data_IF_290748247832
#
_entry.id   IF_290748247832
#
_cell.length_a   1.000
_cell.length_b   1.000
_cell.length_c   1.000
_cell.angle_alpha   90.00
_cell.angle_beta   90.00
_cell.angle_gamma   90.00
#
_symmetry.space_group_name_H-M   'P 1'
#
loop_
_entity.id
_entity.type
_entity.pdbx_description
1 polymer ?
#
# COMPACT_ATOMS: atom_id res chain seq x y z
N UNK A 1 32.14 -19.23 -46.56
CA UNK A 1 32.11 -19.57 -45.79
C UNK A 1 31.50 -18.45 -45.24
N UNK A 2 30.44 -18.45 -44.36
CA UNK A 2 29.67 -17.83 -43.90
C UNK A 2 29.57 -17.41 -41.89
N UNK A 3 30.75 -16.23 -42.26
CA UNK A 3 30.44 -15.71 -40.62
C UNK A 3 29.41 -16.15 -39.78
N UNK A 4 29.14 -16.69 -38.77
CA UNK A 4 28.60 -16.35 -37.74
C UNK A 4 28.53 -15.38 -36.98
N UNK A 5 27.81 -14.36 -37.29
CA UNK A 5 27.90 -12.95 -36.07
C UNK A 5 27.23 -13.58 -35.26
N UNK A 6 27.80 -13.51 -33.69
CA UNK A 6 27.72 -13.52 -32.75
C UNK A 6 26.27 -12.63 -32.51
N UNK A 7 24.91 -12.83 -31.73
CA UNK A 7 24.59 -11.05 -31.42
C UNK A 7 25.18 -10.81 -30.15
N UNK A 8 24.94 -9.25 -30.30
CA UNK A 8 25.48 -8.54 -29.70
C UNK A 8 25.07 -8.61 -28.16
N UNK A 9 25.73 -8.52 -26.87
CA UNK A 9 24.87 -7.99 -25.34
C UNK A 9 23.90 -7.49 -25.42
N UNK A 10 23.31 -6.66 -25.91
CA UNK A 10 22.12 -5.76 -25.74
C UNK A 10 21.25 -6.58 -26.42
N UNK A 11 21.48 -7.38 -27.70
CA UNK A 11 20.02 -8.21 -28.00
C UNK A 11 20.15 -9.28 -27.67
N UNK A 12 20.75 -9.48 -27.07
CA UNK A 12 20.44 -11.01 -25.50
C UNK A 12 19.95 -10.60 -24.47
N UNK A 13 20.50 -9.54 -24.26
CA UNK A 13 19.66 -8.98 -22.68
C UNK A 13 18.32 -8.42 -22.80
N UNK A 14 18.20 -7.63 -24.68
CA UNK A 14 16.94 -7.69 -24.94
C UNK A 14 15.95 -8.94 -25.10
N UNK A 15 16.43 -9.82 -25.20
CA UNK A 15 15.54 -11.09 -26.03
C UNK A 15 15.62 -11.49 -25.36
N UNK A 16 16.41 -12.08 -23.50
CA UNK A 16 16.31 -12.61 -21.98
C UNK A 16 15.45 -11.50 -21.35
N UNK A 17 15.26 -10.25 -21.48
CA UNK A 17 13.92 -9.61 -20.90
C UNK A 17 12.84 -9.68 -21.54
N UNK A 18 12.63 -10.02 -22.84
CA UNK A 18 11.13 -10.19 -23.58
C UNK A 18 11.25 -11.80 -23.16
N UNK A 19 12.22 -12.60 -22.70
CA UNK A 19 11.83 -14.35 -22.54
C UNK A 19 11.29 -13.98 -21.01
N UNK A 20 12.11 -13.36 -20.72
CA UNK A 20 11.05 -13.17 -18.85
C UNK A 20 10.12 -12.08 -18.87
N UNK A 21 9.73 -11.09 -19.67
CA UNK A 21 8.33 -10.51 -19.87
C UNK A 21 7.25 -11.52 -20.71
N UNK A 22 7.79 -12.24 -21.28
CA UNK A 22 6.64 -13.94 -22.00
C UNK A 22 6.86 -14.73 -21.17
N UNK A 23 7.01 -14.44 -19.54
CA UNK A 23 6.65 -15.75 -18.62
C UNK A 23 5.28 -15.83 -18.68
N UNK A 24 4.30 -16.68 -19.36
CA UNK A 24 2.61 -17.27 -19.16
C UNK A 24 2.68 -17.06 -17.46
N UNK A 25 1.95 -15.71 -17.11
CA UNK A 25 1.17 -16.06 -16.30
C UNK A 25 0.60 -17.29 -14.87
N UNK A 26 1.71 -17.59 -14.38
CA UNK A 26 1.13 -18.96 -14.14
C UNK A 26 -0.20 -19.26 -13.32
N UNK A 27 -0.46 -18.05 -12.87
CA UNK A 27 -1.92 -18.05 -12.67
C UNK A 27 -3.07 -18.40 -13.45
N UNK A 28 -2.92 -18.46 -14.63
CA UNK A 28 -3.55 -19.24 -15.61
C UNK A 28 -3.08 -20.39 -15.90
N UNK A 29 -2.58 -21.14 -15.67
CA UNK A 29 -2.29 -22.82 -15.14
C UNK A 29 -3.51 -23.55 -13.74
N UNK A 30 -4.00 -22.88 -13.21
CA UNK A 30 -4.86 -22.81 -12.29
C UNK A 30 -6.38 -22.96 -12.86
N UNK A 31 -7.14 -23.93 -12.49
CA UNK A 31 -8.31 -24.44 -12.60
C UNK A 31 -8.86 -23.05 -12.58
N UNK A 32 -10.13 -22.06 -13.67
CA UNK A 32 -10.74 -21.04 -13.72
C UNK A 32 -11.26 -20.55 -12.27
N UNK A 33 -11.67 -21.31 -11.37
CA UNK A 33 -12.48 -21.79 -10.20
C UNK A 33 -11.58 -20.58 -9.40
N UNK A 34 -10.22 -21.50 -9.71
CA UNK A 34 -9.50 -20.31 -8.45
C UNK A 34 -8.37 -20.10 -8.83
N UNK A 35 -8.50 -19.89 -10.33
CA UNK A 35 -7.03 -18.62 -10.99
C UNK A 35 -8.08 -17.04 -10.65
N UNK A 36 -9.50 -16.79 -10.47
CA UNK A 36 -9.52 -15.90 -10.67
C UNK A 36 -9.48 -15.05 -9.37
N UNK A 37 -9.65 -16.02 -8.13
CA UNK A 37 -9.53 -15.17 -6.43
C UNK A 37 -7.94 -14.99 -6.53
N UNK A 38 -6.92 -15.45 -7.73
CA UNK A 38 -5.42 -14.30 -7.44
C UNK A 38 -5.68 -13.48 -8.22
N UNK A 39 -6.75 -12.63 -8.39
CA UNK A 39 -6.97 -11.83 -9.22
C UNK A 39 -6.10 -12.17 -11.17
N UNK A 40 -6.64 -12.90 -11.86
CA UNK A 40 -5.75 -13.13 -12.57
C UNK A 40 -6.99 -12.86 -13.67
N UNK A 41 -6.59 -12.38 -14.77
CA UNK A 41 -7.20 -11.34 -15.81
C UNK A 41 -6.76 -12.31 -17.08
N UNK A 42 -7.59 -13.05 -18.09
CA UNK A 42 -7.65 -13.25 -19.24
C UNK A 42 -6.91 -12.46 -19.94
N UNK A 43 -5.44 -12.72 -21.04
CA UNK A 43 -5.17 -11.57 -21.94
C UNK A 43 -6.25 -10.49 -22.44
N UNK A 44 -7.05 -11.45 -23.14
CA UNK A 44 -7.99 -11.38 -24.42
C UNK A 44 -9.57 -10.22 -23.26
N UNK A 45 -9.62 -10.52 -22.17
CA UNK A 45 -10.78 -10.26 -21.58
C UNK A 45 -10.89 -8.66 -21.08
N UNK A 46 -11.69 -8.17 -21.28
CA UNK A 46 -12.13 -6.27 -20.67
C UNK A 46 -13.02 -6.84 -19.95
N UNK A 47 -12.92 -6.04 -18.80
CA UNK A 47 -13.66 -5.47 -17.70
C UNK A 47 -15.41 -5.05 -18.85
N UNK A 48 -16.59 -6.06 -18.36
CA UNK A 48 -16.46 -6.27 -16.89
C UNK A 48 -16.45 -8.20 -17.70
N UNK A 49 -16.08 -8.94 -16.73
CA UNK A 49 -15.54 -10.23 -16.33
C UNK A 49 -16.87 -11.02 -16.82
N UNK A 50 -16.43 -12.45 -17.06
CA UNK A 50 -17.58 -13.25 -16.70
C UNK A 50 -17.56 -13.80 -15.51
N UNK A 51 -18.94 -14.01 -15.22
CA UNK A 51 -19.79 -14.71 -13.50
C UNK A 51 -19.18 -15.57 -13.43
N UNK A 52 -18.81 -16.07 -12.15
CA UNK A 52 -18.39 -17.82 -11.67
C UNK A 52 -19.92 -18.61 -12.42
N UNK A 53 -19.51 -19.57 -13.43
CA UNK A 53 -20.54 -20.20 -14.00
C UNK A 53 -20.33 -21.61 -13.35
N UNK A 54 -19.75 -21.77 -12.08
CA UNK A 54 -20.51 -22.96 -10.99
C UNK A 54 -21.60 -22.30 -10.18
N UNK A 55 -22.68 -23.55 -10.21
CA UNK A 55 -24.01 -23.16 -8.81
C UNK A 55 -22.64 -23.20 -7.05
N UNK A 56 -23.56 -22.03 -6.56
CA UNK A 56 -24.50 -21.80 -6.64
C UNK A 56 -24.83 -20.41 -7.58
N UNK A 57 -23.64 -20.22 -8.22
CA UNK A 57 -23.64 -18.85 -8.87
C UNK A 57 -23.98 -18.60 -10.25
N UNK A 58 -24.17 -19.43 -10.87
CA UNK A 58 -24.48 -19.41 -12.29
C UNK A 58 -25.52 -18.83 -12.47
N UNK A 59 -26.47 -17.92 -11.91
CA UNK A 59 -27.75 -16.92 -11.91
C UNK A 59 -26.67 -15.44 -12.66
N UNK A 60 -26.20 -15.36 -12.12
CA UNK A 60 -25.20 -13.85 -11.50
C UNK A 60 -25.40 -13.04 -13.22
N UNK A 61 -24.71 -14.22 -14.19
CA UNK A 61 -25.20 -13.58 -15.55
C UNK A 61 -26.68 -13.18 -16.00
N UNK A 62 -27.26 -13.29 -15.42
CA UNK A 62 -29.09 -12.85 -15.58
C UNK A 62 -29.60 -11.75 -14.84
N UNK A 63 -28.64 -11.34 -14.20
CA UNK A 63 -29.22 -9.51 -13.14
C UNK A 63 -28.06 -8.64 -14.36
N UNK A 64 -29.08 -7.74 -13.71
CA UNK A 64 -28.20 -6.54 -14.31
C UNK A 64 -26.78 -6.10 -13.99
N UNK A 65 -25.63 -5.48 -14.53
CA UNK A 65 -24.44 -5.13 -13.80
C UNK A 65 -24.26 -4.18 -12.65
N UNK A 66 -25.11 -3.36 -12.75
CA UNK A 66 -25.63 -2.16 -11.53
C UNK A 66 -25.92 -2.70 -10.92
N UNK A 67 -27.00 -3.68 -10.46
CA UNK A 67 -27.47 -3.81 -9.26
C UNK A 67 -26.31 -4.97 -8.77
N UNK A 68 -25.83 -5.87 -9.45
CA UNK A 68 -24.77 -6.63 -8.98
C UNK A 68 -23.76 -5.57 -8.26
N UNK A 69 -23.31 -4.81 -9.09
CA UNK A 69 -22.43 -3.99 -8.68
C UNK A 69 -22.85 -3.38 -6.97
N UNK A 70 -24.08 -2.73 -7.05
CA UNK A 70 -24.76 -2.25 -5.75
C UNK A 70 -24.70 -3.49 -4.28
N UNK A 71 -25.48 -4.70 -4.72
CA UNK A 71 -25.51 -5.64 -4.21
C UNK A 71 -23.79 -6.51 -4.17
N UNK A 72 -23.14 -6.17 -4.60
CA UNK A 72 -21.79 -6.47 -3.53
C UNK A 72 -21.13 -5.73 -2.88
N UNK A 73 -21.44 -4.48 -3.47
CA UNK A 73 -20.67 -3.40 -2.56
C UNK A 73 -21.18 -3.58 -0.94
N UNK A 74 -22.71 -3.79 -0.91
CA UNK A 74 -23.27 -3.86 0.23
C UNK A 74 -23.14 -5.42 1.53
N UNK A 75 -23.41 -6.51 0.43
CA UNK A 75 -22.73 -7.27 1.38
C UNK A 75 -21.40 -7.70 1.35
N UNK A 76 -20.69 -7.28 0.27
CA UNK A 76 -18.97 -6.71 1.03
C UNK A 76 -19.15 -6.13 1.86
N UNK A 77 -19.27 -4.98 2.33
CA UNK A 77 -19.35 -4.16 3.26
C UNK A 77 -19.78 -4.35 4.55
N UNK A 78 -21.00 -4.61 4.53
CA UNK A 78 -21.99 -5.57 5.45
C UNK A 78 -20.59 -6.91 5.99
N UNK A 79 -20.75 -7.75 5.18
CA UNK A 79 -20.13 -8.96 6.05
C UNK A 79 -18.75 -8.94 6.58
N UNK A 80 -17.77 -7.82 5.60
CA UNK A 80 -16.74 -7.52 6.47
C UNK A 80 -16.38 -6.56 7.32
N UNK A 81 -17.41 -6.19 7.51
CA UNK A 81 -17.49 -5.26 9.13
C UNK A 81 -18.68 -6.13 9.92
N UNK A 82 -19.21 -7.05 9.48
CA UNK A 82 -19.73 -8.07 10.47
C UNK A 82 -18.93 -9.41 11.02
N UNK A 83 -18.35 -9.95 10.05
CA UNK A 83 -17.11 -10.42 10.07
C UNK A 83 -15.80 -10.05 11.27
N UNK A 84 -15.38 -8.75 11.36
CA UNK A 84 -14.44 -8.42 11.87
C UNK A 84 -15.27 -8.42 13.17
N UNK A 85 -16.33 -7.45 13.54
CA UNK A 85 -17.44 -7.02 14.26
C UNK A 85 -17.57 -8.87 15.38
N UNK A 86 -17.82 -9.34 14.88
CA UNK A 86 -18.00 -10.91 15.07
C UNK A 86 -17.28 -11.80 15.85
N UNK A 87 -15.86 -11.59 14.97
CA UNK A 87 -14.73 -11.91 15.70
C UNK A 87 -14.18 -11.20 16.83
N UNK A 88 -14.10 -10.03 16.83
CA UNK A 88 -13.92 -9.01 18.17
C UNK A 88 -15.14 -9.37 19.09
N UNK A 89 -16.19 -9.32 18.81
CA UNK A 89 -17.23 -9.61 20.35
C UNK A 89 -17.53 -10.51 20.95
N UNK A 90 -17.63 -11.74 19.97
CA UNK A 90 -17.58 -13.20 20.28
C UNK A 90 -16.68 -13.76 21.63
N UNK A 91 -16.95 -14.86 22.62
CA UNK A 91 -16.08 -14.96 23.77
C UNK A 91 -14.51 -15.83 22.59
N UNK A 92 -13.98 -14.94 22.14
CA UNK A 92 -12.98 -15.69 21.50
C UNK A 92 -11.57 -15.17 22.00
N UNK A 93 -10.23 -15.68 21.63
CA UNK A 93 -9.07 -15.06 22.26
C UNK A 93 -9.12 -13.72 22.23
N UNK A 94 -9.46 -13.03 21.07
CA UNK A 94 -9.25 -11.27 20.57
C UNK A 94 -10.54 -10.64 21.75
N UNK A 95 -11.70 -11.10 21.99
CA UNK A 95 -12.16 -10.46 23.38
C UNK A 95 -11.22 -10.93 24.65
N UNK A 96 -11.08 -12.30 24.99
CA UNK A 96 -10.75 -12.78 26.45
C UNK A 96 -9.37 -12.21 26.55
N UNK A 97 -8.70 -12.64 25.80
CA UNK A 97 -7.20 -12.55 25.91
C UNK A 97 -6.39 -11.00 25.28
N UNK A 98 -6.97 -10.85 24.57
CA UNK A 98 -6.88 -9.44 23.85
C UNK A 98 -7.52 -8.38 24.21
N UNK A 99 -8.90 -8.21 24.59
CA UNK A 99 -9.75 -7.42 25.34
C UNK A 99 -9.60 -6.22 24.15
N UNK A 100 -9.73 -6.61 22.59
CA UNK A 100 -9.83 -6.18 21.72
C UNK A 100 -11.35 -4.97 21.59
N UNK A 101 -11.23 -3.73 20.87
CA UNK A 101 -12.34 -3.04 20.89
C UNK A 101 -13.20 -4.07 19.87
N UNK A 102 -14.61 -3.89 19.79
CA UNK A 102 -15.26 -4.35 18.89
C UNK A 102 -15.16 -3.72 17.44
N UNK A 103 -15.06 -2.43 17.19
CA UNK A 103 -14.40 -1.99 16.00
C UNK A 103 -13.14 -0.98 16.39
N UNK A 104 -12.42 -1.16 14.72
CA UNK A 104 -11.36 -0.01 14.60
C UNK A 104 -12.03 0.62 13.59
N UNK A 105 -12.28 1.96 13.65
CA UNK A 105 -13.25 2.76 12.70
C UNK A 105 -12.38 2.72 11.47
N UNK A 106 -11.03 2.77 11.48
CA UNK A 106 -10.42 2.38 10.16
C UNK A 106 -10.96 1.78 9.24
N UNK A 107 -10.71 0.84 9.50
CA UNK A 107 -11.55 -0.61 8.87
C UNK A 107 -13.06 -0.36 7.84
N UNK A 108 -14.00 0.27 8.93
CA UNK A 108 -14.72 0.45 8.42
C UNK A 108 -15.01 1.60 6.76
N UNK A 109 -13.41 2.75 6.91
CA UNK A 109 -13.42 3.42 5.69
C UNK A 109 -12.46 1.75 4.80
N UNK A 110 -11.84 1.54 5.05
CA UNK A 110 -10.97 0.13 4.16
C UNK A 110 -12.40 -0.81 3.28
N UNK A 111 -13.60 -0.96 4.41
CA UNK A 111 -14.49 -1.52 3.33
C UNK A 111 -14.80 -0.92 2.07
N UNK A 112 -15.06 0.49 2.49
CA UNK A 112 -15.69 1.42 1.38
C UNK A 112 -14.42 1.19 0.11
N UNK A 113 -12.91 1.53 0.49
CA UNK A 113 -12.32 0.89 -0.79
C UNK A 113 -12.04 -0.61 -1.36
N UNK A 114 -12.65 -1.18 -0.47
CA UNK A 114 -12.18 -2.85 -0.97
C UNK A 114 -13.62 -3.35 -1.47
N UNK A 115 -14.31 -2.74 -1.35
CA UNK A 115 -15.96 -3.57 -1.85
C UNK A 115 -16.44 -1.86 -2.53
N UNK A 116 -16.09 -1.22 -2.85
CA UNK A 116 -17.24 -0.16 -3.65
C UNK A 116 -15.65 0.83 -4.70
N UNK A 117 -14.42 0.60 -4.47
CA UNK A 117 -13.56 1.09 -4.90
C UNK A 117 -12.51 0.20 -5.14
N UNK A 118 -12.48 -0.81 -6.02
CA UNK A 118 -11.54 -2.13 -6.10
C UNK A 118 -10.32 -2.00 -7.15
N UNK A 119 -10.68 -1.28 -8.24
CA UNK A 119 -9.71 -0.91 -8.80
C UNK A 119 -8.42 0.10 -8.76
N UNK A 120 -9.21 0.70 -7.55
CA UNK A 120 -7.64 1.61 -6.22
C UNK A 120 -6.80 0.88 -6.27
N UNK A 121 -5.52 1.79 -6.44
CA UNK A 121 -4.03 1.16 -6.14
C UNK A 121 -4.42 1.36 -4.37
N UNK A 122 -5.12 2.08 -4.37
CA UNK A 122 -4.95 2.31 -2.83
C UNK A 122 -5.61 1.39 -1.48
N UNK A 123 -6.60 0.19 -2.86
CA UNK A 123 -7.38 -0.71 -2.26
C UNK A 123 -6.66 -1.71 -2.62
N UNK A 124 -5.35 -2.00 -2.96
CA UNK A 124 -4.78 -3.39 -3.37
C UNK A 124 -4.12 -4.17 -2.53
N UNK A 125 -4.34 -5.18 -2.12
CA UNK A 125 -3.81 -5.90 -1.05
C UNK A 125 -2.58 -5.94 -0.13
N UNK A 126 -1.52 -5.44 -1.19
CA UNK A 126 -0.22 -5.15 -0.05
C UNK A 126 -0.68 -3.66 0.60
N UNK A 127 -0.96 -2.57 -0.53
CA UNK A 127 -1.44 -1.50 0.53
C UNK A 127 -2.31 -1.26 1.72
N UNK A 128 -3.31 -2.28 1.71
CA UNK A 128 -4.31 -3.02 2.89
C UNK A 128 -3.39 -3.51 3.68
N UNK A 129 -2.92 -4.43 4.00
CA UNK A 129 -2.16 -4.96 4.45
C UNK A 129 -1.06 -4.38 5.26
N UNK A 130 0.16 -4.24 4.53
CA UNK A 130 1.10 -3.59 5.37
C UNK A 130 0.73 -2.31 5.36
N UNK A 131 -0.31 -1.53 5.07
CA UNK A 131 -0.37 -0.18 5.48
C UNK A 131 -1.00 -0.25 7.07
N UNK A 132 -1.47 -0.83 6.71
CA UNK A 132 -2.80 -1.09 8.48
C UNK A 132 -1.66 -1.62 9.68
N UNK A 133 -0.89 -2.60 9.41
CA UNK A 133 0.27 -2.78 9.87
C UNK A 133 1.17 -2.07 10.90
N UNK A 134 1.66 -1.31 9.26
CA UNK A 134 2.84 -0.38 9.32
C UNK A 134 2.36 0.49 10.58
N UNK A 135 1.22 1.43 10.32
CA UNK A 135 0.66 2.14 10.93
C UNK A 135 0.29 1.83 12.55
N UNK A 136 -0.13 0.89 12.73
CA UNK A 136 -0.75 0.16 13.96
C UNK A 136 1.16 -0.18 14.97
N UNK A 137 2.29 -0.42 13.89
CA UNK A 137 3.29 -0.85 14.66
C UNK A 137 3.95 1.03 14.93
N UNK A 138 4.41 2.07 14.05
CA UNK A 138 4.22 3.16 14.29
C UNK A 138 3.60 3.96 15.57
N UNK A 139 2.09 4.05 15.40
CA UNK A 139 1.53 4.22 16.56
C UNK A 139 1.55 3.63 18.18
N UNK A 140 2.03 2.78 18.09
CA UNK A 140 1.94 1.92 19.38
C UNK A 140 3.50 1.90 19.82
N UNK A 141 4.22 1.82 18.90
CA UNK A 141 6.01 2.70 19.60
C UNK A 141 5.76 3.80 20.03
N UNK A 142 5.34 4.90 19.21
CA UNK A 142 5.26 6.29 19.68
C UNK A 142 4.06 6.29 20.95
N UNK A 143 3.15 5.60 20.95
CA UNK A 143 2.10 5.86 22.12
C UNK A 143 3.10 5.05 23.29
N UNK A 144 3.77 4.04 23.42
CA UNK A 144 4.76 3.61 24.26
C UNK A 144 5.36 4.57 24.80
N UNK A 145 6.43 5.24 24.00
CA UNK A 145 7.04 6.62 24.51
C UNK A 145 6.79 7.37 25.34
N UNK A 146 5.35 7.48 24.69
CA UNK A 146 5.03 8.60 25.43
C UNK A 146 4.42 7.89 27.21
N UNK A 147 3.86 6.72 27.42
CA UNK A 147 3.36 6.15 27.95
C UNK A 147 4.59 5.74 29.56
N UNK A 148 5.60 5.85 28.91
CA UNK A 148 6.87 6.38 30.14
C UNK A 148 7.27 7.19 30.56
N UNK A 149 6.47 8.54 30.33
CA UNK A 149 6.42 9.54 31.08
C UNK A 149 5.39 9.36 32.25
N UNK A 150 5.46 9.60 33.45
CA UNK A 150 4.50 9.20 34.32
C UNK A 150 3.40 10.46 34.74
N UNK A 151 3.47 11.66 34.07
CA UNK A 151 2.30 12.26 33.78
C UNK A 151 1.43 11.74 32.78
N UNK A 152 1.73 11.00 31.45
CA UNK A 152 0.73 10.30 30.79
C UNK A 152 -0.53 9.89 31.42
N UNK A 153 -1.41 10.32 31.31
CA UNK A 153 -3.00 10.06 31.65
C UNK A 153 -3.48 9.40 30.26
N UNK A 154 -3.78 8.45 29.69
CA UNK A 154 -4.66 7.62 28.95
C UNK A 154 -5.84 8.11 28.79
N UNK A 155 -6.69 8.31 29.97
CA UNK A 155 -8.11 8.35 30.30
C UNK A 155 -8.27 9.12 29.80
N UNK A 156 -9.26 9.09 28.51
CA UNK A 156 -10.12 9.92 27.87
C UNK A 156 -11.61 10.02 28.22
N UNK A 157 -11.96 9.80 29.33
CA UNK A 157 -13.28 9.38 29.53
C UNK A 157 -13.46 10.84 30.94
N UNK A 158 -12.46 11.46 30.86
CA UNK A 158 -12.98 12.71 31.90
C UNK A 158 -13.71 13.85 30.66
N UNK A 159 -13.52 14.12 29.64
CA UNK A 159 -14.59 15.03 28.64
C UNK A 159 -13.32 16.33 28.33
N UNK A 160 -12.32 16.41 28.93
CA UNK A 160 -10.89 17.54 29.78
C UNK A 160 -10.08 17.46 27.95
N UNK A 161 -9.61 18.25 27.62
CA UNK A 161 -8.28 18.57 26.75
C UNK A 161 -7.38 18.25 27.37
N UNK A 162 -6.31 17.25 27.24
CA UNK A 162 -5.20 16.14 27.45
C UNK A 162 -3.69 16.65 26.36
N UNK A 163 -3.40 17.66 26.69
CA UNK A 163 -2.66 18.15 25.63
C UNK A 163 -1.63 17.05 24.95
N UNK A 164 -1.43 15.92 26.01
CA UNK A 164 -0.06 15.14 25.92
C UNK A 164 -0.93 13.74 24.85
N UNK A 165 -1.88 13.53 24.91
CA UNK A 165 -3.26 12.82 23.58
C UNK A 165 -3.31 13.24 22.56
N UNK A 166 -3.30 14.45 22.55
CA UNK A 166 -3.50 15.25 21.36
C UNK A 166 -2.08 15.54 20.19
N UNK A 167 -1.32 15.31 21.02
CA UNK A 167 0.18 15.66 20.60
C UNK A 167 0.74 14.05 20.22
N UNK A 168 0.48 13.43 20.83
CA UNK A 168 0.76 11.61 20.59
C UNK A 168 -0.29 10.95 19.38
N UNK A 169 -1.40 11.72 19.48
CA UNK A 169 -2.53 11.20 18.50
C UNK A 169 -2.13 11.71 16.65
N UNK A 170 -1.63 12.91 16.74
CA UNK A 170 -1.24 13.88 15.51
C UNK A 170 0.24 13.22 14.83
N UNK A 171 0.87 12.97 16.04
CA UNK A 171 2.35 12.55 15.89
C UNK A 171 2.21 10.95 15.21
N UNK A 172 1.60 10.17 15.91
CA UNK A 172 1.01 8.87 15.35
C UNK A 172 0.79 8.48 14.32
N UNK A 173 -0.29 9.46 14.06
CA UNK A 173 -0.62 9.53 12.23
C UNK A 173 -0.52 10.12 11.25
N UNK A 174 0.66 11.23 11.86
CA UNK A 174 1.85 11.59 9.99
C UNK A 174 2.88 11.39 9.94
N UNK A 175 3.34 10.19 11.60
CA UNK A 175 4.95 9.28 11.26
C UNK A 175 3.87 8.01 10.72
N UNK A 176 2.67 7.69 11.19
CA UNK A 176 2.25 6.45 10.26
C UNK A 176 2.24 7.07 8.80
N UNK A 177 1.71 7.87 8.42
CA UNK A 177 1.31 8.39 7.03
C UNK A 177 2.71 8.37 6.19
N UNK A 178 3.83 9.27 6.66
CA UNK A 178 4.82 9.18 6.47
C UNK A 178 5.55 7.72 6.14
N UNK A 179 5.64 6.78 7.27
CA UNK A 179 6.15 5.31 7.18
C UNK A 179 5.16 4.94 5.83
N UNK A 180 3.81 4.87 5.57
CA UNK A 180 3.43 4.40 4.43
C UNK A 180 3.89 4.87 3.43
N UNK A 181 4.06 6.20 2.98
CA UNK A 181 4.50 6.42 1.86
C UNK A 181 5.82 6.02 1.54
N UNK A 182 7.06 6.10 2.68
CA UNK A 182 8.33 5.24 2.28
C UNK A 182 8.77 4.12 1.55
N UNK A 183 7.32 3.33 2.62
CA UNK A 183 7.40 1.86 2.35
C UNK A 183 6.59 1.55 0.96
N UNK A 184 6.08 2.66 0.36
CA UNK A 184 5.38 2.52 -0.90
C UNK A 184 3.93 1.85 -1.13
N UNK A 185 3.52 1.51 0.33
CA UNK A 185 2.02 1.13 1.12
C UNK A 185 1.05 1.69 1.23
N UNK A 186 0.71 2.93 0.88
CA UNK A 186 -0.51 3.96 1.18
C UNK A 186 -1.07 3.35 1.48
N UNK A 187 -2.28 3.27 2.20
CA UNK A 187 -3.64 3.14 2.35
C UNK A 187 -4.18 4.06 3.16
N UNK A 188 -5.06 4.79 3.00
CA UNK A 188 -5.62 6.18 3.64
C UNK A 188 -5.95 5.88 4.86
N UNK A 189 -6.71 4.93 4.82
CA UNK A 189 -7.44 4.27 6.57
C UNK A 189 -6.49 3.89 7.63
N UNK A 190 -5.70 3.59 7.41
CA UNK A 190 -4.44 2.92 7.66
C UNK A 190 -3.64 3.97 8.73
N UNK A 191 -3.98 5.48 8.32
CA UNK A 191 -3.44 6.49 9.29
C UNK A 191 -3.94 6.58 10.24
N UNK A 192 -5.90 6.54 10.63
CA UNK A 192 -6.55 6.44 11.70
C UNK A 192 -6.10 5.09 12.46
N UNK A 193 -5.33 3.76 11.96
CA UNK A 193 -5.10 2.81 12.80
C UNK A 193 -3.76 3.27 13.58
N UNK A 194 -2.89 4.05 13.22
CA UNK A 194 -1.96 4.52 13.88
C UNK A 194 -2.31 5.41 14.70
N UNK A 195 -3.22 6.57 14.66
CA UNK A 195 -3.95 7.44 15.48
C UNK A 195 -4.52 6.79 16.58
N UNK A 196 -5.11 5.27 16.51
CA UNK A 196 -6.35 4.92 17.42
C UNK A 196 -5.22 4.32 18.63
N UNK A 197 -4.22 4.04 18.14
CA UNK A 197 -3.27 3.44 19.33
C UNK A 197 -2.59 4.77 20.48
N UNK A 198 -2.98 6.01 19.87
CA UNK A 198 -2.72 6.92 20.96
C UNK A 198 -3.95 7.61 21.65
N UNK A 199 -5.07 7.12 21.11
CA UNK A 199 -6.26 8.22 21.52
C UNK A 199 -7.17 6.95 21.67
N UNK A 200 -7.81 5.88 21.76
CA UNK A 200 -8.14 4.90 22.57
C UNK A 200 -7.97 4.08 23.53
N UNK A 201 -8.46 4.18 25.01
CA UNK A 201 -7.78 3.83 26.22
C UNK A 201 -7.87 2.40 25.95
N UNK A 202 -9.00 1.70 25.28
CA UNK A 202 -8.55 0.40 25.00
C UNK A 202 -7.55 -0.21 24.55
N UNK A 203 -7.53 0.60 23.29
CA UNK A 203 -6.04 -0.10 22.72
C UNK A 203 -4.91 0.62 23.14
N UNK A 204 -4.54 1.60 24.01
CA UNK A 204 -3.89 2.24 24.30
C UNK A 204 -3.33 0.89 25.61
N UNK A 205 -4.28 0.25 26.43
CA UNK A 205 -4.20 -0.69 26.99
C UNK A 205 -3.99 -1.98 26.25
N UNK A 206 -4.16 -2.66 25.00
CA UNK A 206 -4.03 -3.24 24.59
C UNK A 206 -2.22 -3.46 24.27
N UNK A 207 -1.36 -1.84 24.05
CA UNK A 207 -0.31 -2.36 23.71
C UNK A 207 0.10 -2.94 22.44
N UNK A 208 1.51 -3.72 22.87
CA UNK A 208 1.75 -4.89 21.41
C UNK A 208 0.55 -5.48 21.15
N UNK A 209 -0.39 -6.29 22.10
CA UNK A 209 -1.26 -6.98 21.57
C UNK A 209 -1.97 -6.39 20.02
N UNK A 210 -1.97 -4.93 19.86
CA UNK A 210 -2.36 -4.42 18.92
C UNK A 210 -1.90 -5.07 17.62
N UNK A 211 -0.74 -5.05 17.84
CA UNK A 211 -0.39 -5.74 16.23
C UNK A 211 -0.99 -6.79 15.46
N UNK A 212 -1.00 -8.26 16.60
CA UNK A 212 -1.95 -9.61 15.70
C UNK A 212 -3.21 -9.26 16.17
N UNK A 213 -4.11 -8.17 16.11
CA UNK A 213 -5.34 -7.98 16.17
C UNK A 213 -5.29 -7.33 14.78
N UNK A 214 -4.56 -6.06 14.81
CA UNK A 214 -4.51 -5.31 13.22
C UNK A 214 -4.22 -6.36 12.09
N UNK A 215 -3.85 -7.42 12.12
CA UNK A 215 -3.05 -8.32 11.53
C UNK A 215 -3.94 -8.98 10.91
N UNK A 216 -4.44 -9.74 12.02
CA UNK A 216 -5.69 -11.01 12.01
C UNK A 216 -6.81 -10.05 11.17
N UNK A 217 -7.48 -8.82 11.63
CA UNK A 217 -8.72 -8.39 11.12
C UNK A 217 -8.22 -7.74 9.88
N UNK A 218 -7.13 -7.68 9.25
CA UNK A 218 -6.98 -7.32 7.90
C UNK A 218 -7.00 -8.44 7.20
N UNK A 219 -6.37 -9.75 7.39
CA UNK A 219 -6.27 -10.98 6.40
C UNK A 219 -7.60 -11.65 6.50
N UNK A 220 -8.77 -11.28 8.03
CA UNK A 220 -9.92 -11.83 7.36
C UNK A 220 -10.99 -10.78 6.14
N UNK A 221 -10.53 -9.59 6.32
CA UNK A 221 -11.18 -8.75 5.93
C UNK A 221 -10.38 -8.90 4.33
N UNK A 222 -9.40 -8.98 4.37
CA UNK A 222 -8.39 -9.57 2.52
C UNK A 222 -9.78 -10.30 2.09
N UNK A 223 -9.30 -11.41 2.75
CA UNK A 223 -9.91 -12.98 2.75
C UNK A 223 -11.42 -12.68 2.31
N UNK A 224 -12.44 -11.97 2.78
CA UNK A 224 -13.40 -11.44 2.54
C UNK A 224 -14.01 -11.21 1.24
N UNK A 225 -12.74 -9.76 0.93
CA UNK A 225 -12.89 -9.42 -0.28
C UNK A 225 -12.58 -9.90 -1.70
N UNK A 226 -11.20 -10.88 -1.07
CA UNK A 226 -11.12 -11.75 -2.29
C UNK A 226 -12.07 -12.82 -2.74
N UNK A 227 -13.04 -13.48 -1.83
CA UNK A 227 -14.54 -14.06 -2.34
C UNK A 227 -15.55 -12.74 -2.79
N UNK A 228 -15.65 -11.89 -2.17
CA UNK A 228 -16.87 -11.49 -2.73
C UNK A 228 -16.94 -10.33 -4.52
N UNK A 229 -15.40 -9.72 -4.00
CA UNK A 229 -15.36 -9.41 -5.93
C UNK A 229 -14.84 -10.09 -6.42
N UNK A 230 -14.34 -11.30 -6.49
CA UNK A 230 -14.43 -12.37 -7.67
C UNK A 230 -15.62 -12.95 -8.10
N UNK A 231 -16.35 -13.34 -7.05
CA UNK A 231 -17.56 -14.35 -6.98
C UNK A 231 -17.57 -13.65 -8.81
N UNK A 232 -18.75 -12.37 -8.44
CA UNK A 232 -19.39 -11.81 -9.92
C UNK A 232 -18.72 -11.31 -11.24
N UNK A 233 -18.62 -10.31 -11.59
CA UNK A 233 -18.42 -10.02 -12.99
C UNK A 233 -16.98 -9.10 -12.42
N UNK A 234 -16.72 -8.50 -11.13
CA UNK A 234 -15.32 -8.24 -10.62
C UNK A 234 -14.12 -8.88 -10.73
N UNK A 235 -13.07 -8.59 -10.74
CA UNK A 235 -11.84 -8.44 -10.42
C UNK A 235 -10.57 -7.92 -9.38
N UNK A 236 -10.62 -8.58 -8.26
CA UNK A 236 -9.73 -8.10 -7.30
C UNK A 236 -8.66 -9.26 -7.03
N UNK A 237 -7.21 -8.92 -6.40
CA UNK A 237 -6.60 -7.69 -6.76
C UNK A 237 -6.54 -7.79 -8.40
N UNK A 238 -6.31 -6.26 -8.51
CA UNK A 238 -5.61 -5.38 -9.89
C UNK A 238 -3.96 -6.47 -9.83
N UNK A 239 -3.23 -5.82 -8.57
CA UNK A 239 -2.00 -6.30 -8.28
C UNK A 239 -1.77 -6.51 -6.79
N UNK A 240 -0.92 -7.44 -6.79
CA UNK A 240 -0.56 -7.83 -5.46
C UNK A 240 0.37 -6.97 -5.17
N UNK A 241 1.42 -6.99 -5.16
CA UNK A 241 3.02 -6.08 -5.05
C UNK A 241 3.11 -4.73 -5.30
N UNK A 242 3.28 -4.27 -6.98
CA UNK A 242 3.49 -3.34 -7.71
C UNK A 242 2.35 -2.26 -8.06
N UNK A 243 1.98 -1.81 -7.49
CA UNK A 243 1.26 -0.39 -8.31
C UNK A 243 2.06 0.52 -9.20
N UNK A 244 1.03 1.21 -10.05
CA UNK A 244 1.43 1.92 -10.38
C UNK A 244 1.37 3.70 -9.69
N UNK A 245 2.42 4.16 -10.18
CA UNK A 245 2.72 4.93 -9.24
C UNK A 245 1.42 6.39 -9.12
N UNK A 246 1.15 6.13 -7.86
CA UNK A 246 0.18 6.85 -7.01
C UNK A 246 0.33 8.24 -6.17
N UNK A 247 1.56 8.73 -5.95
CA UNK A 247 1.48 9.69 -6.11
C UNK A 247 2.96 10.74 -6.24
N UNK A 248 2.98 11.89 -6.06
CA UNK A 248 4.25 12.69 -6.83
C UNK A 248 5.14 12.44 -7.21
N UNK A 249 5.49 11.64 -8.40
CA UNK A 249 7.03 11.43 -8.23
C UNK A 249 7.87 12.11 -9.24
N UNK A 250 8.44 12.85 -9.26
CA UNK A 250 9.77 13.29 -10.07
C UNK A 250 9.77 12.81 -11.05
N UNK A 251 9.46 13.64 -12.30
CA UNK A 251 8.94 13.61 -13.91
C UNK A 251 10.26 13.10 -13.94
N UNK A 252 10.28 11.70 -15.32
CA UNK A 252 11.50 10.89 -15.26
C UNK A 252 13.02 11.80 -15.88
N UNK A 253 12.77 13.09 -16.02
CA UNK A 253 14.05 14.24 -16.65
C UNK A 253 14.44 14.45 -14.86
N UNK A 254 13.34 15.13 -13.79
CA UNK A 254 14.02 15.50 -13.10
C UNK A 254 14.73 14.44 -11.89
N UNK A 255 14.28 13.07 -12.03
CA UNK A 255 15.01 11.72 -11.73
C UNK A 255 16.50 11.99 -12.27
N UNK A 256 16.67 11.83 -13.75
CA UNK A 256 17.51 11.90 -14.43
C UNK A 256 18.75 13.26 -14.07
N UNK A 257 18.06 14.12 -14.09
CA UNK A 257 19.08 15.85 -13.73
C UNK A 257 19.33 15.56 -12.05
N UNK A 258 18.76 15.13 -11.21
CA UNK A 258 19.20 14.85 -10.07
C UNK A 258 20.35 13.75 -9.64
N UNK A 259 20.08 12.38 -10.31
CA UNK A 259 21.33 11.25 -10.59
C UNK A 259 22.56 12.34 -11.19
N UNK A 260 21.99 12.72 -12.71
CA UNK A 260 23.27 13.56 -12.87
C UNK A 260 24.09 14.52 -12.12
N UNK A 261 23.39 15.53 -11.38
CA UNK A 261 24.20 16.37 -10.20
C UNK A 261 24.72 15.34 -9.19
N UNK A 262 23.98 14.70 -8.34
CA UNK A 262 24.65 13.54 -7.49
C UNK A 262 26.04 12.95 -8.73
N UNK A 263 26.18 12.19 -9.61
CA UNK A 263 27.00 11.83 -10.04
C UNK A 263 28.08 12.83 -10.47
N UNK A 264 27.76 14.20 -10.59
CA UNK A 264 29.15 15.65 -10.67
C UNK A 264 29.66 15.94 -9.55
N UNK A 265 28.31 15.75 -7.99
CA UNK A 265 28.94 15.59 -6.55
C UNK A 265 30.17 15.23 -6.44
N UNK A 266 29.79 13.97 -6.51
CA UNK A 266 30.71 13.04 -6.65
C UNK A 266 32.03 12.59 -7.15
N UNK A 267 31.82 13.16 -8.61
CA UNK A 267 32.88 13.41 -9.45
C UNK A 267 34.11 14.39 -8.94
N UNK A 268 33.29 15.78 -8.38
CA UNK A 268 33.91 17.19 -7.82
C UNK A 268 34.67 16.79 -6.34
N UNK A 269 34.25 15.45 -5.72
CA UNK A 269 34.75 15.44 -4.35
C UNK A 269 36.12 14.45 -4.92
N UNK A 270 36.06 13.17 -5.60
CA UNK A 270 37.11 12.64 -5.42
C UNK A 270 37.94 13.51 -6.89
N UNK A 271 38.13 14.59 -7.12
CA UNK A 271 38.80 15.56 -7.95
C UNK A 271 39.46 16.29 -7.13
N UNK A 272 38.46 16.61 -5.16
CA UNK A 272 39.28 17.69 -4.91
C UNK A 272 39.92 16.27 -3.53
N UNK A 273 39.71 15.39 -3.74
CA UNK A 273 40.72 14.66 -2.86
C UNK A 273 42.00 13.67 -4.04
N UNK A 274 42.23 13.75 -4.81
CA UNK A 274 42.62 13.70 -5.57
C UNK A 274 43.97 14.28 -6.12
N UNK A 275 43.71 15.99 -5.37
CA UNK A 275 44.26 17.06 -4.97
C UNK A 275 44.78 18.30 -6.08
N UNK A 276 43.64 17.70 -7.55
CA UNK A 276 43.28 18.19 -8.16
C UNK A 276 43.02 20.19 -8.34
N UNK A 277 43.14 21.18 -8.78
CA UNK A 277 43.52 22.53 -8.14
C UNK A 277 42.21 22.78 -9.04
N UNK A 278 40.97 23.02 -8.78
CA UNK A 278 39.96 24.03 -9.23
C UNK A 278 40.07 25.17 -10.01
N UNK A 279 40.94 26.18 -10.11
CA UNK A 279 40.47 27.27 -10.63
C UNK A 279 41.64 27.87 -11.94
N UNK A 280 41.37 27.16 -12.98
CA UNK A 280 42.03 27.41 -14.43
C UNK A 280 41.23 27.63 -15.51
N UNK A 281 40.23 28.08 -15.45
CA UNK A 281 38.84 28.50 -16.48
C UNK A 281 38.03 29.71 -16.54
N UNK A 282 38.92 30.24 -15.64
CA UNK A 282 38.01 31.54 -16.52
C UNK A 282 39.45 32.60 -16.72
N UNK A 283 39.59 32.80 -17.63
CA UNK A 283 40.53 33.52 -17.99
C UNK A 283 40.76 34.12 -19.86
N UNK A 284 39.97 34.56 -20.26
CA UNK A 284 40.35 34.83 -22.09
C UNK A 284 38.94 35.62 -22.40
N UNK A 285 38.77 36.74 -22.52
CA UNK A 285 38.71 38.00 -23.90
C UNK A 285 38.89 38.61 -23.28
N UNK A 286 39.69 39.94 -22.95
CA UNK A 286 39.92 41.05 -23.24
C UNK A 286 39.87 41.44 -25.05
N UNK A 287 38.77 42.19 -25.18
CA UNK A 287 38.13 42.44 -26.45
C UNK A 287 39.08 43.83 -26.81
N UNK A 288 39.97 43.97 -28.08
CA UNK A 288 41.02 45.13 -28.30
C UNK A 288 39.43 45.98 -29.23
N UNK A 289 39.59 47.25 -28.99
CA UNK A 289 38.84 48.29 -29.58
C UNK A 289 39.79 49.41 -29.96
N UNK A 290 40.38 50.05 -31.20
CA UNK A 290 41.07 50.82 -31.69
C UNK A 290 39.77 51.85 -31.80
N UNK A 291 40.12 53.19 -31.86
CA UNK A 291 39.73 54.95 -32.48
C UNK A 291 40.70 55.26 -32.46
N UNK A 292 40.94 56.31 -33.45
CA UNK A 292 39.53 56.88 -34.13
C UNK A 292 39.89 56.90 -35.59
#
# INVERSE_FOLDING_TARGET
MASSEKPTLKKRIGVMREYIALREDYRGRLPDYLSRFTGYKPPDAQPPYEPLGVPPFSWLKYIPLELEIWAFTWIGSFGGILLIEAIMSANTAFSEVYHAPIIITSFGASAVLLFSAIESPLAQPRNFVLGHFVSALVGTCITRLFVLNPNYHPFLDEGGFHANVFVNGGLSMATSALAQVLIGAVHPPAGATGLNAAVQSQVVTLSWRYLPVILASSLIMLGWALIINNVGRRRYPVYWWKPGKVFVSATKEQQIMEHAREARDVEMALRVEEGENVDDEEGGSEVSRHEP
#
